data_IF_371095964316
#
_entry.id   IF_371095964316
#
_cell.length_a   1.000
_cell.length_b   1.000
_cell.length_c   1.000
_cell.angle_alpha   90.00
_cell.angle_beta   90.00
_cell.angle_gamma   90.00
#
_symmetry.space_group_name_H-M   'P 1'
#
loop_
_entity.id
_entity.type
_entity.pdbx_description
1 polymer ?
#
# COMPACT_ATOMS: atom_id res chain seq x y z
N UNK A 1 8.15 17.34 3.64
CA UNK A 1 7.85 16.96 1.72
C UNK A 1 7.47 15.54 1.86
N UNK A 2 6.75 15.32 1.18
CA UNK A 2 6.31 13.81 0.58
C UNK A 2 7.58 12.84 0.32
N UNK A 3 7.15 11.77 0.69
CA UNK A 3 8.25 10.49 0.28
C UNK A 3 7.95 10.06 -0.79
N UNK A 4 8.82 10.03 -1.85
CA UNK A 4 9.13 9.38 -3.34
C UNK A 4 9.70 8.32 -3.24
N UNK A 5 9.13 7.10 -3.92
CA UNK A 5 9.27 5.59 -4.34
C UNK A 5 9.34 5.23 -5.78
N UNK A 6 9.74 4.69 -6.47
CA UNK A 6 9.60 4.19 -7.51
C UNK A 6 10.41 3.31 -8.43
N UNK A 7 9.75 1.91 -9.17
CA UNK A 7 10.75 1.21 -9.74
C UNK A 7 10.00 0.82 -11.25
N UNK A 8 10.41 0.16 -11.64
CA UNK A 8 9.77 -0.49 -13.37
C UNK A 8 9.77 -2.09 -12.74
N UNK A 9 8.73 -2.24 -13.04
CA UNK A 9 8.17 -3.93 -13.10
C UNK A 9 8.17 -4.37 -14.57
N UNK A 10 8.69 -5.18 -14.94
CA UNK A 10 8.12 -6.02 -16.35
C UNK A 10 6.74 -6.94 -16.07
N UNK A 11 5.66 -6.37 -15.90
CA UNK A 11 4.51 -6.38 -15.92
C UNK A 11 3.93 -5.63 -17.15
N UNK A 12 2.03 -5.96 -17.38
CA UNK A 12 1.48 -4.99 -17.79
C UNK A 12 1.09 -4.16 -17.03
N UNK A 13 0.12 -2.78 -16.52
CA UNK A 13 -0.41 -2.65 -15.51
C UNK A 13 -1.59 -2.78 -14.93
N UNK A 14 -2.26 -3.80 -15.86
CA UNK A 14 -3.48 -4.60 -15.21
C UNK A 14 -2.95 -5.72 -13.75
N UNK A 15 -1.88 -6.33 -14.26
CA UNK A 15 -0.98 -7.20 -13.61
C UNK A 15 -0.87 -7.05 -11.97
N UNK A 16 0.21 -5.73 -12.39
CA UNK A 16 0.46 -4.75 -11.28
C UNK A 16 -0.39 -4.53 -10.52
N UNK A 17 -1.97 -4.04 -10.92
CA UNK A 17 -2.62 -3.05 -9.78
C UNK A 17 -3.39 -4.53 -9.22
N UNK A 18 -3.55 -5.80 -10.30
CA UNK A 18 -4.13 -7.06 -9.16
C UNK A 18 -3.52 -7.80 -7.98
N UNK A 19 -2.31 -7.75 -8.68
CA UNK A 19 -0.91 -8.09 -7.55
C UNK A 19 -0.81 -7.50 -6.38
N UNK A 20 -0.88 -5.76 -6.28
CA UNK A 20 -0.80 -4.70 -5.82
C UNK A 20 -1.98 -4.47 -4.57
N UNK A 21 -3.47 -5.28 -5.25
CA UNK A 21 -4.49 -4.75 -4.27
C UNK A 21 -5.17 -5.98 -4.05
N UNK A 22 -4.39 -7.18 -4.59
CA UNK A 22 -5.27 -8.51 -4.24
C UNK A 22 -4.69 -8.69 -2.58
N UNK A 23 -6.16 -9.31 -1.93
CA UNK A 23 -5.90 -9.75 -0.50
C UNK A 23 -4.79 -10.82 -0.39
N UNK A 24 -4.28 -11.66 -1.43
CA UNK A 24 -3.42 -12.49 -0.89
C UNK A 24 -2.07 -12.01 -0.99
N UNK A 25 -1.72 -11.80 -2.18
CA UNK A 25 -0.47 -11.00 -2.52
C UNK A 25 -0.39 -9.81 -2.09
N UNK A 26 -1.22 -9.03 -1.52
CA UNK A 26 -0.65 -7.83 -0.60
C UNK A 26 -0.04 -8.08 0.57
N UNK A 27 -0.50 -9.47 1.00
CA UNK A 27 -0.04 -9.91 2.56
C UNK A 27 1.43 -10.18 2.32
N UNK A 28 1.98 -10.61 1.40
CA UNK A 28 3.46 -11.27 0.88
C UNK A 28 3.93 -9.71 0.50
N UNK A 29 3.59 -8.77 -0.41
CA UNK A 29 4.72 -8.09 -0.53
C UNK A 29 5.10 -6.85 0.73
N UNK A 30 4.04 -6.87 1.38
CA UNK A 30 3.39 -5.64 2.48
C UNK A 30 4.59 -6.00 3.99
N UNK A 31 4.46 -7.83 4.10
CA UNK A 31 5.23 -8.52 5.05
C UNK A 31 6.29 -7.78 5.53
N UNK A 32 7.47 -7.09 4.99
CA UNK A 32 8.04 -6.53 5.05
C UNK A 32 8.43 -5.28 6.36
N UNK A 33 7.04 -4.74 6.34
CA UNK A 33 6.48 -3.71 6.78
C UNK A 33 6.53 -4.21 8.28
N UNK A 34 5.42 -4.78 8.45
CA UNK A 34 4.91 -6.08 9.34
C UNK A 34 4.38 -7.22 9.24
N UNK A 35 5.36 -8.32 9.68
CA UNK A 35 4.66 -9.79 9.17
C UNK A 35 3.29 -9.34 10.03
N UNK A 36 2.74 -10.54 8.93
CA UNK A 36 1.19 -10.52 9.00
C UNK A 36 0.14 -8.98 8.60
N UNK A 37 0.92 -8.42 8.01
CA UNK A 37 -0.32 -7.11 7.43
C UNK A 37 -1.24 -7.49 6.65
N UNK A 38 -2.54 -7.03 6.57
CA UNK A 38 -3.43 -7.58 5.82
C UNK A 38 -4.44 -6.03 5.58
N UNK A 39 -5.46 -6.24 4.79
CA UNK A 39 -6.48 -4.97 4.80
C UNK A 39 -7.86 -5.51 4.54
N UNK A 40 -8.62 -4.76 5.04
CA UNK A 40 -9.81 -4.97 4.94
C UNK A 40 -10.87 -3.46 4.38
N UNK A 41 -11.61 -4.37 3.37
CA UNK A 41 -12.35 -3.09 2.61
C UNK A 41 -11.96 -3.46 1.00
N UNK A 42 -12.47 -2.68 0.42
CA UNK A 42 -12.53 -3.38 -1.35
C UNK A 42 -11.54 -2.23 -2.54
N UNK A 43 -11.11 -1.64 -2.00
CA UNK A 43 -10.84 -0.17 -3.01
C UNK A 43 -11.01 0.42 -3.74
N UNK A 44 -12.82 0.60 -3.65
CA UNK A 44 -13.27 1.64 -4.58
C UNK A 44 -13.43 2.74 -4.17
N UNK A 45 -13.64 3.82 -5.10
CA UNK A 45 -13.84 5.21 -4.41
C UNK A 45 -14.38 5.31 -3.30
N UNK A 46 -14.33 6.01 -2.32
CA UNK A 46 -15.39 6.54 -1.01
C UNK A 46 -14.98 5.30 -0.12
N UNK A 47 -14.65 4.23 -0.10
CA UNK A 47 -14.70 2.77 0.41
C UNK A 47 -13.27 3.37 1.46
N UNK A 48 -13.91 3.07 2.64
CA UNK A 48 -13.41 2.62 3.71
C UNK A 48 -12.70 1.57 3.87
N UNK A 49 -11.15 1.77 4.47
CA UNK A 49 -10.21 0.41 4.22
C UNK A 49 -9.39 0.88 5.58
N UNK A 50 -9.25 -0.47 6.22
CA UNK A 50 -8.15 -0.51 7.42
C UNK A 50 -7.13 -1.52 7.01
N UNK A 51 -5.64 -1.11 7.12
CA UNK A 51 -4.89 -1.42 6.85
C UNK A 51 -3.80 -1.72 8.18
N UNK A 52 -4.04 -3.20 8.78
CA UNK A 52 -3.72 -3.69 10.03
C UNK A 52 -2.82 -4.71 10.00
N UNK A 53 -2.11 -5.10 11.31
CA UNK A 53 -1.02 -5.96 11.33
C UNK A 53 -1.16 -6.42 12.73
N UNK A 54 -0.72 -7.61 13.21
CA UNK A 54 -0.73 -7.59 14.41
C UNK A 54 0.96 -7.17 15.38
N UNK A 55 0.47 -6.65 16.28
CA UNK A 55 1.40 -6.50 17.27
C UNK A 55 2.33 -7.71 18.12
N UNK A 56 3.02 -7.19 18.85
CA UNK A 56 4.52 -8.66 19.47
C UNK A 56 3.20 -9.31 20.60
N UNK A 57 1.95 -8.64 20.77
CA UNK A 57 1.23 -9.42 21.66
C UNK A 57 -0.40 -9.74 21.08
N UNK A 58 0.07 -9.83 19.79
CA UNK A 58 -1.37 -10.39 19.29
C UNK A 58 -2.14 -9.54 19.11
N UNK A 59 -2.11 -8.50 19.47
CA UNK A 59 -3.13 -7.24 18.96
C UNK A 59 -3.34 -7.01 18.21
N UNK A 60 -4.58 -6.35 16.84
CA UNK A 60 -4.86 -6.15 15.77
C UNK A 60 -4.94 -4.88 15.92
N UNK A 61 -4.04 -3.89 14.85
CA UNK A 61 -4.13 -2.38 14.98
C UNK A 61 -3.74 -1.84 13.91
N UNK A 62 -3.63 -0.74 12.95
CA UNK A 62 -3.09 -0.21 12.11
C UNK A 62 -4.05 1.34 11.80
N UNK A 63 -4.22 1.64 10.94
CA UNK A 63 -4.90 2.64 10.05
C UNK A 63 -5.93 2.55 9.42
N UNK A 64 -6.91 3.47 9.59
CA UNK A 64 -8.34 3.94 9.24
C UNK A 64 -8.65 4.42 8.20
N UNK A 65 -8.40 4.46 7.35
CA UNK A 65 -8.56 4.70 6.16
C UNK A 65 -9.41 4.98 4.84
N UNK A 66 -9.46 5.66 4.26
CA UNK A 66 -10.52 5.65 2.76
C UNK A 66 -9.81 5.91 1.56
N UNK A 67 -10.68 5.69 0.20
CA UNK A 67 -10.05 5.74 -0.93
C UNK A 67 -10.72 6.95 -1.38
N UNK A 68 -9.75 8.35 -1.80
CA UNK A 68 -10.11 9.60 -2.34
C UNK A 68 -10.09 9.41 -3.72
N UNK A 69 -9.17 8.51 -4.25
CA UNK A 69 -8.77 8.22 -5.67
C UNK A 69 -8.90 6.85 -6.40
N UNK A 70 -9.94 6.60 -7.43
CA UNK A 70 -9.29 5.25 -7.56
C UNK A 70 -9.06 5.50 -9.55
N UNK A 71 -8.71 5.12 -10.07
CA UNK A 71 -8.72 5.52 -11.64
C UNK A 71 -7.63 3.80 -12.01
N UNK A 72 -8.42 2.79 -12.06
CA UNK A 72 -7.72 1.61 -12.41
C UNK A 72 -6.58 1.74 -13.20
N UNK A 73 -5.73 0.92 -12.82
CA UNK A 73 -4.66 0.76 -13.40
C UNK A 73 -4.01 1.99 -13.32
N UNK A 74 -4.06 3.17 -13.38
CA UNK A 74 -3.63 4.57 -13.59
C UNK A 74 -2.96 4.82 -11.80
N UNK A 75 -4.18 4.81 -11.32
CA UNK A 75 -4.10 6.02 -9.90
C UNK A 75 -4.88 5.30 -8.68
N UNK A 76 -4.38 5.45 -7.57
CA UNK A 76 -5.05 4.94 -6.25
C UNK A 76 -4.51 5.76 -5.19
N UNK A 77 -5.48 7.00 -4.57
CA UNK A 77 -4.97 7.82 -3.92
C UNK A 77 -5.65 6.54 -1.89
N UNK A 78 -4.98 7.06 -1.33
CA UNK A 78 -5.38 6.83 0.09
C UNK A 78 -5.21 7.76 1.03
N UNK A 79 -6.44 8.02 2.24
CA UNK A 79 -6.11 9.04 2.74
C UNK A 79 -6.40 8.32 4.39
N UNK A 80 -5.28 8.42 5.16
CA UNK A 80 -5.17 7.84 6.39
C UNK A 80 -5.67 9.10 7.11
N UNK A 81 -6.57 8.84 8.17
CA UNK A 81 -7.50 9.87 9.11
C UNK A 81 -7.50 9.16 10.55
N UNK A 82 -7.12 8.45 10.65
CA UNK A 82 -7.05 7.66 12.39
C UNK A 82 -6.64 6.30 12.27
N UNK A 83 -6.22 5.69 13.55
CA UNK A 83 -5.87 4.61 13.98
C UNK A 83 -6.97 3.72 14.31
N UNK A 84 -6.51 2.08 14.63
CA UNK A 84 -7.45 1.33 14.72
C UNK A 84 -6.67 0.52 15.62
N UNK A 85 -7.17 -0.14 17.09
CA UNK A 85 -6.84 -0.35 17.67
C UNK A 85 -8.14 -1.88 18.06
N UNK A 86 -7.65 -3.07 17.60
CA UNK A 86 -8.65 -4.14 18.28
C UNK A 86 -9.82 -3.72 18.10
N UNK A 87 -10.25 -3.53 16.75
CA UNK A 87 -11.06 -3.10 15.75
C UNK A 87 -11.54 -1.74 16.14
N UNK A 88 -11.17 -0.99 17.14
CA UNK A 88 -12.25 0.44 17.58
C UNK A 88 -11.62 1.26 16.56
N UNK A 89 -11.96 2.00 16.30
CA UNK A 89 -11.51 3.12 15.15
C UNK A 89 -10.96 4.73 16.46
N UNK A 90 -9.91 5.20 16.36
CA UNK A 90 -9.90 6.54 17.37
C UNK A 90 -9.15 7.80 15.97
N UNK A 91 -10.09 8.28 16.06
CA UNK A 91 -10.05 9.60 15.10
C UNK A 91 -9.65 11.26 15.79
N UNK A 92 -9.41 10.98 17.39
CA UNK A 92 -9.36 12.44 18.43
C UNK A 92 -7.70 12.28 19.31
N UNK A 93 -7.42 11.14 18.90
CA UNK A 93 -6.15 11.25 19.67
C UNK A 93 -5.14 12.37 19.53
N UNK A 94 -4.31 13.07 20.12
CA UNK A 94 -3.65 13.74 19.96
C UNK A 94 -2.32 13.70 18.86
N UNK A 95 -2.43 12.62 19.21
CA UNK A 95 -1.19 11.75 18.47
C UNK A 95 -1.49 11.73 16.55
N UNK A 96 -3.03 11.78 16.54
CA UNK A 96 -3.68 11.71 15.03
C UNK A 96 -3.43 13.31 14.30
N UNK A 97 -3.72 14.41 15.19
CA UNK A 97 -3.80 15.47 15.27
C UNK A 97 -2.55 15.76 14.31
N UNK A 98 -1.65 15.56 14.71
CA UNK A 98 0.25 15.70 14.09
C UNK A 98 0.16 15.37 13.20
N UNK A 99 -0.39 14.34 12.21
CA UNK A 99 -0.32 13.92 11.12
C UNK A 99 -1.33 13.68 10.11
N UNK A 100 -2.42 13.78 10.52
CA UNK A 100 -3.93 13.26 9.95
C UNK A 100 -4.52 14.72 9.22
N UNK A 101 -5.06 14.58 8.35
CA UNK A 101 -5.02 13.79 7.42
C UNK A 101 -3.68 13.27 6.84
N UNK A 102 -3.07 12.03 6.19
CA UNK A 102 -2.17 11.41 5.64
C UNK A 102 -2.18 10.95 4.25
N UNK A 103 -1.81 11.31 2.93
CA UNK A 103 -2.23 10.83 1.68
C UNK A 103 -0.90 9.47 1.48
N UNK A 104 -1.50 8.37 0.76
CA UNK A 104 -0.42 7.41 0.06
C UNK A 104 -1.10 7.48 -1.64
N UNK A 105 -0.35 7.77 -2.44
CA UNK A 105 -0.41 7.99 -3.90
C UNK A 105 0.19 6.97 -4.65
N UNK A 106 -0.48 5.99 -5.40
CA UNK A 106 -0.01 4.57 -6.21
C UNK A 106 -0.29 5.13 -7.92
N UNK A 107 0.80 5.62 -8.71
CA UNK A 107 0.75 5.89 -9.72
C UNK A 107 0.97 5.04 -10.77
N UNK A 108 0.57 4.21 -11.80
CA UNK A 108 1.07 3.31 -12.99
C UNK A 108 1.23 4.20 -14.42
N UNK A 109 2.41 4.01 -14.82
CA UNK A 109 2.55 4.47 -16.46
C UNK A 109 3.13 3.04 -17.16
N UNK A 110 2.35 2.93 -17.89
CA UNK A 110 2.39 1.76 -18.85
C UNK A 110 3.84 2.70 -19.59
N UNK A 111 4.90 1.58 -20.11
CA UNK A 111 5.92 1.98 -20.75
C UNK A 111 6.24 0.34 -21.75
N UNK A 112 7.43 0.73 -22.51
CA UNK A 112 7.83 -0.06 -23.44
C UNK A 112 8.42 -1.51 -22.63
N UNK A 113 8.82 -1.23 -21.60
CA UNK A 113 9.43 -2.45 -20.84
C UNK A 113 7.97 -2.80 -19.68
N UNK A 114 7.29 -2.25 -19.50
CA UNK A 114 6.28 -3.27 -18.68
C UNK A 114 5.30 -1.65 -18.27
N UNK A 115 5.46 -1.49 -16.92
CA UNK A 115 5.16 -0.66 -15.96
C UNK A 115 5.47 0.06 -14.87
N UNK A 116 5.95 1.28 -15.27
CA UNK A 116 6.72 2.29 -14.01
C UNK A 116 5.51 2.34 -13.03
N UNK A 117 5.98 2.18 -11.38
CA UNK A 117 4.97 2.40 -10.15
C UNK A 117 5.86 3.20 -9.30
N UNK A 118 5.03 4.22 -9.15
CA UNK A 118 5.50 5.50 -8.37
C UNK A 118 4.37 5.57 -7.22
N UNK A 119 5.80 5.99 -5.95
CA UNK A 119 4.51 5.93 -4.57
C UNK A 119 5.07 7.61 -4.14
N UNK A 120 3.98 7.99 -3.51
CA UNK A 120 3.84 9.18 -2.82
C UNK A 120 3.36 9.35 -1.70
N UNK A 121 4.24 9.13 -0.83
CA UNK A 121 2.92 9.67 0.47
C UNK A 121 3.52 10.80 1.82
N UNK A 122 2.86 10.86 2.41
CA UNK A 122 2.59 12.22 3.63
C UNK A 122 3.02 11.79 4.79
N UNK A 123 3.72 11.35 5.54
CA UNK A 123 3.93 11.02 6.71
C UNK A 123 4.79 11.80 7.68
N UNK A 124 4.54 11.42 8.88
CA UNK A 124 5.80 12.56 9.75
C UNK A 124 6.99 12.34 9.71
N UNK A 125 7.88 12.91 9.87
CA UNK A 125 9.47 12.95 9.51
C UNK A 125 10.01 11.97 10.69
N UNK A 126 9.50 11.60 11.97
CA UNK A 126 10.03 11.00 12.48
C UNK A 126 10.10 9.04 11.84
N UNK A 127 9.05 9.22 10.43
CA UNK A 127 9.07 8.08 9.99
C UNK A 127 10.11 7.69 8.75
N UNK A 128 10.46 9.14 8.62
CA UNK A 128 11.27 9.17 6.87
C UNK A 128 12.27 7.97 7.11
N UNK A 129 13.45 7.62 7.90
CA UNK A 129 14.45 6.46 7.92
C UNK A 129 13.77 5.17 7.87
N UNK A 130 13.22 4.96 8.49
CA UNK A 130 12.13 3.80 8.24
C UNK A 130 11.54 3.54 7.60
N UNK A 131 10.88 4.37 6.66
CA UNK A 131 10.16 4.44 5.01
C UNK A 131 11.20 4.16 3.61
N UNK A 132 12.19 5.27 4.10
CA UNK A 132 13.98 4.80 2.75
C UNK A 132 14.28 3.83 3.04
N UNK A 133 14.39 2.97 4.34
CA UNK A 133 14.99 1.22 4.85
C UNK A 133 13.95 0.60 3.72
N UNK A 134 12.38 0.30 4.41
CA UNK A 134 11.83 -0.54 4.08
C UNK A 134 11.23 -0.43 2.10
N UNK A 135 10.21 0.32 2.34
CA UNK A 135 9.60 0.79 0.75
C UNK A 135 10.52 0.48 -0.48
N UNK A 136 11.78 0.40 -0.47
CA UNK A 136 12.58 -0.36 -1.62
C UNK A 136 12.33 -1.61 -1.24
N UNK A 137 12.74 -2.23 -0.48
CA UNK A 137 13.01 -3.79 -0.13
C UNK A 137 11.20 -4.22 -0.67
N UNK A 138 10.42 -3.30 -0.44
CA UNK A 138 8.68 -3.57 -0.57
C UNK A 138 8.51 -3.55 -2.11
N UNK A 139 8.94 -2.95 -2.61
CA UNK A 139 8.80 -2.40 -3.95
C UNK A 139 9.43 -3.60 -4.79
N UNK A 140 10.79 -4.31 -4.60
CA UNK A 140 11.55 -5.42 -4.69
C UNK A 140 10.66 -6.29 -4.53
N UNK A 141 9.56 -6.95 -3.33
CA UNK A 141 9.01 -8.14 -3.23
C UNK A 141 7.74 -7.76 -4.05
N UNK A 142 7.56 -7.02 -4.25
CA UNK A 142 6.07 -6.32 -5.30
C UNK A 142 6.25 -6.95 -7.38
N UNK A 143 7.51 -5.94 -7.15
CA UNK A 143 8.18 -6.21 -8.38
C UNK A 143 8.03 -7.91 -9.13
N UNK A 144 8.43 -8.98 -7.69
CA UNK A 144 9.30 -10.30 -8.03
C UNK A 144 8.01 -10.74 -8.30
N UNK A 145 6.83 -10.49 -7.58
CA UNK A 145 5.56 -11.52 -7.35
C UNK A 145 5.07 -10.85 -8.60
N UNK A 146 4.98 -9.83 -9.50
CA UNK A 146 4.03 -9.72 -10.27
C UNK A 146 4.82 -10.21 -12.13
N UNK A 147 6.53 -10.07 -11.93
CA UNK A 147 7.21 -10.60 -13.35
C UNK A 147 6.64 -12.12 -13.15
N UNK A 148 7.03 -12.65 -11.61
CA UNK A 148 6.31 -14.15 -11.97
C UNK A 148 5.10 -14.51 -12.29
N UNK A 149 4.14 -13.21 -12.07
CA UNK A 149 2.91 -13.91 -12.38
C UNK A 149 3.08 -13.61 -13.85
N UNK A 150 3.07 -12.46 -14.52
CA UNK A 150 3.83 -12.39 -16.00
C UNK A 150 3.97 -13.33 -16.83
N UNK A 151 5.02 -14.02 -16.09
CA UNK A 151 5.58 -15.14 -16.77
C UNK A 151 5.27 -16.41 -16.65
N UNK A 152 3.78 -16.41 -16.10
CA UNK A 152 3.47 -17.85 -15.64
C UNK A 152 2.92 -18.51 -17.19
N UNK A 153 2.97 -19.20 -17.89
CA UNK A 153 2.71 -19.93 -19.03
C UNK A 153 0.86 -20.13 -18.70
N UNK A 154 0.06 -20.08 -20.49
CA UNK A 154 -0.69 -19.75 -20.23
C UNK A 154 -2.06 -20.74 -19.91
N UNK A 155 -2.61 -20.51 -19.41
CA UNK A 155 -3.70 -22.05 -18.72
C UNK A 155 -4.11 -22.50 -19.72
N UNK A 156 -4.91 -23.32 -20.16
CA UNK A 156 -5.39 -24.19 -21.22
C UNK A 156 -6.43 -23.98 -21.11
#
# INVERSE_FOLDING_TARGET
MPLHYEITIKANPETVWNIMLGQETYTIWTAIFKEGSFFEGDWSLNSEMRFLGPDDAGNIGGMASRITENLPQEVLTIEHYGYVNNGVVDTTDESIKIWAPAYETYRLSQTDEGTDLRIEMDMEESFDDYFNETWPLALVHLRDLCEAEANKPPQP
#
